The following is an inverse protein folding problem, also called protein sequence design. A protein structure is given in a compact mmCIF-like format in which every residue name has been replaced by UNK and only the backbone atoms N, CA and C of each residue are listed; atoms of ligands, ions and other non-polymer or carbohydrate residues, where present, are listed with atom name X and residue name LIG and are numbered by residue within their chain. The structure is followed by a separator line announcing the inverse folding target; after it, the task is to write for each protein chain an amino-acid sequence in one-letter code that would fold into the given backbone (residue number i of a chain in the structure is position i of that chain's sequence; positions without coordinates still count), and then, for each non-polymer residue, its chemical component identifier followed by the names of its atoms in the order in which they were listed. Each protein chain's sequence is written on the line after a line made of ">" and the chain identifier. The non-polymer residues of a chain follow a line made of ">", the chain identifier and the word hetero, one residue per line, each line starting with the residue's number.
data_IF_163393248867
#
_entry.id   IF_163393248867
#
_cell.length_a   1.000
_cell.length_b   1.000
_cell.length_c   1.000
_cell.angle_alpha   90.00
_cell.angle_beta   90.00
_cell.angle_gamma   90.00
#
_symmetry.space_group_name_H-M   'P 1'
#
loop_
_entity.id
_entity.type
_entity.pdbx_description
1 polymer ?
#
# COMPACT_ATOMS: atom_id res chain seq x y z
N UNK A 1 -75.80 2.27 28.06
CA UNK A 1 -74.36 2.88 27.14
C UNK A 1 -73.25 1.97 27.94
N UNK A 2 -72.49 0.79 27.99
CA UNK A 2 -71.85 -0.15 27.28
C UNK A 2 -70.61 0.96 27.14
N UNK A 3 -69.76 0.60 27.55
CA UNK A 3 -68.44 -0.39 27.25
C UNK A 3 -67.72 -0.81 28.65
N UNK A 4 -67.92 -2.31 28.94
CA UNK A 4 -66.35 -2.62 29.18
C UNK A 4 -65.55 -2.73 28.44
N UNK A 5 -64.13 -2.34 28.45
CA UNK A 5 -62.83 -2.55 27.86
C UNK A 5 -62.20 -3.73 28.44
N UNK A 6 -62.50 -5.07 27.55
CA UNK A 6 -61.42 -6.14 27.63
C UNK A 6 -60.21 -6.00 27.45
N UNK A 7 -59.27 -5.54 28.10
CA UNK A 7 -57.92 -5.96 27.75
C UNK A 7 -57.10 -7.03 27.85
N UNK A 8 -57.11 -7.68 26.85
CA UNK A 8 -56.36 -9.02 26.47
C UNK A 8 -55.22 -9.18 26.19
N UNK A 9 -54.44 -9.96 27.02
CA UNK A 9 -53.35 -9.81 27.65
C UNK A 9 -52.62 -10.46 26.76
N UNK A 10 -51.79 -10.48 25.25
CA UNK A 10 -51.43 -10.72 24.74
C UNK A 10 -49.95 -11.37 25.18
N UNK A 11 -49.74 -12.66 25.51
CA UNK A 11 -48.08 -12.95 26.11
C UNK A 11 -47.33 -13.26 24.94
N UNK A 12 -46.77 -12.62 24.37
CA UNK A 12 -45.67 -12.82 23.36
C UNK A 12 -44.69 -13.37 23.68
N UNK A 13 -45.04 -15.03 23.13
CA UNK A 13 -44.32 -16.02 23.50
C UNK A 13 -42.61 -15.27 22.41
N UNK A 14 -41.63 -14.87 22.53
CA UNK A 14 -40.84 -14.75 22.37
C UNK A 14 -39.69 -15.81 21.79
N UNK A 15 -39.67 -16.53 20.73
CA UNK A 15 -39.22 -17.60 20.09
C UNK A 15 -37.18 -17.55 20.55
N UNK A 16 -36.95 -18.64 21.76
CA UNK A 16 -36.20 -18.38 22.28
C UNK A 16 -35.17 -18.70 21.03
N UNK A 17 -34.05 -17.71 20.89
CA UNK A 17 -32.78 -17.83 20.18
C UNK A 17 -32.44 -18.81 20.09
N UNK A 18 -32.27 -19.50 19.05
CA UNK A 18 -31.71 -21.04 18.64
C UNK A 18 -30.39 -20.70 18.90
N UNK A 19 -29.56 -21.20 20.04
CA UNK A 19 -28.16 -20.96 20.60
C UNK A 19 -27.46 -21.90 19.24
N UNK A 20 -26.77 -21.32 18.11
CA UNK A 20 -25.70 -21.33 17.27
C UNK A 20 -24.87 -22.68 18.22
N UNK A 21 -24.63 -24.00 17.45
CA UNK A 21 -23.80 -24.84 18.50
C UNK A 21 -22.21 -24.58 18.52
N UNK A 22 -21.63 -23.97 19.38
CA UNK A 22 -20.19 -23.86 19.87
C UNK A 22 -19.23 -25.23 18.89
N UNK A 23 -18.91 -24.48 18.19
CA UNK A 23 -17.80 -25.26 17.08
C UNK A 23 -16.93 -25.62 18.54
N UNK A 24 -16.00 -27.14 17.92
CA UNK A 24 -15.56 -27.73 19.17
C UNK A 24 -14.26 -27.55 18.60
N UNK A 25 -13.21 -27.12 19.68
CA UNK A 25 -11.59 -26.30 19.95
C UNK A 25 -10.94 -27.41 18.92
N UNK A 26 -10.50 -26.27 18.51
CA UNK A 26 -9.53 -27.51 16.76
C UNK A 26 -7.82 -26.78 17.19
N UNK A 27 -6.81 -27.61 17.67
CA UNK A 27 -5.25 -27.14 17.52
C UNK A 27 -4.67 -26.34 16.40
N UNK A 28 -4.69 -25.22 16.43
CA UNK A 28 -3.70 -24.63 14.93
C UNK A 28 -2.30 -24.38 15.70
N UNK A 29 -1.14 -24.89 15.25
CA UNK A 29 0.10 -24.26 15.43
C UNK A 29 0.38 -23.01 14.67
N UNK A 30 -0.12 -22.54 13.89
CA UNK A 30 0.18 -21.07 13.61
C UNK A 30 -0.81 -20.97 14.21
N UNK A 31 -1.06 -19.39 15.14
CA UNK A 31 -1.56 -18.36 15.40
C UNK A 31 -1.14 -17.26 13.99
N UNK A 32 -2.57 -16.59 13.64
CA UNK A 32 -2.76 -16.08 12.22
C UNK A 32 -3.70 -14.51 12.42
N UNK A 33 -3.17 -13.33 12.14
CA UNK A 33 -3.54 -12.18 12.47
C UNK A 33 -3.57 -11.39 11.52
N UNK A 34 -4.30 -10.51 11.06
CA UNK A 34 -4.78 -9.63 9.37
C UNK A 34 -4.28 -8.16 10.48
N UNK A 35 -2.82 -7.81 10.18
CA UNK A 35 -2.79 -6.52 10.44
C UNK A 35 -3.36 -5.41 10.73
N UNK A 36 -3.71 -4.74 9.21
CA UNK A 36 -5.01 -3.87 8.74
C UNK A 36 -5.88 -4.69 8.20
N UNK A 37 -6.99 -4.24 8.26
CA UNK A 37 -8.51 -4.52 7.21
C UNK A 37 -8.12 -4.17 5.54
N UNK A 38 -8.06 -5.44 4.79
CA UNK A 38 -7.51 -4.76 3.41
C UNK A 38 -8.97 -4.40 3.03
N UNK A 39 -8.32 -3.03 1.75
CA UNK A 39 -9.29 -2.28 0.99
C UNK A 39 -9.39 -2.81 0.09
N UNK A 40 -10.39 -3.01 -0.66
CA UNK A 40 -10.05 -3.09 -2.46
C UNK A 40 -9.94 -2.13 -3.19
N UNK A 41 -9.14 -1.94 -3.86
CA UNK A 41 -8.72 -0.75 -5.08
C UNK A 41 -8.75 -1.04 -6.34
N UNK A 42 -9.67 -0.54 -7.01
CA UNK A 42 -9.21 -0.65 -8.54
C UNK A 42 -8.26 0.03 -9.28
N UNK A 43 -7.66 -0.88 -10.06
CA UNK A 43 -6.37 -0.53 -10.85
C UNK A 43 -6.39 -0.39 -12.29
N UNK A 44 -5.21 0.39 -12.72
CA UNK A 44 -5.03 0.51 -14.14
C UNK A 44 -5.32 -0.59 -15.21
N UNK A 45 -4.89 -1.86 -14.64
CA UNK A 45 -4.94 -3.30 -15.07
C UNK A 45 -6.60 -3.66 -15.50
N UNK A 46 -7.82 -2.58 -15.02
CA UNK A 46 -9.29 -3.34 -14.84
C UNK A 46 -9.51 -4.18 -13.84
N UNK A 47 -8.58 -4.22 -12.91
CA UNK A 47 -8.50 -5.45 -12.01
C UNK A 47 -9.08 -4.40 -10.63
N UNK A 48 -9.47 -5.42 -9.43
CA UNK A 48 -9.24 -4.79 -8.31
C UNK A 48 -8.34 -5.25 -7.42
N UNK A 49 -7.38 -4.59 -6.73
CA UNK A 49 -6.36 -5.36 -5.73
C UNK A 49 -6.97 -5.01 -4.35
N UNK A 50 -6.61 -6.22 -3.23
CA UNK A 50 -6.64 -6.48 -2.32
C UNK A 50 -5.04 -6.32 -1.40
N UNK A 51 -4.20 -5.64 -1.16
CA UNK A 51 -2.78 -5.60 -0.42
C UNK A 51 -2.97 -5.32 0.31
N UNK A 52 -2.07 -6.39 1.34
CA UNK A 52 -2.14 -6.57 3.04
C UNK A 52 -1.12 -7.60 3.67
N UNK A 53 -1.15 -7.88 4.84
CA UNK A 53 -0.18 -8.04 5.67
C UNK A 53 -0.68 -9.16 6.53
N UNK A 54 -0.43 -10.70 5.98
CA UNK A 54 -0.91 -11.46 6.92
C UNK A 54 0.50 -11.82 8.36
N UNK A 55 0.28 -11.46 9.74
CA UNK A 55 0.96 -11.76 10.49
C UNK A 55 0.95 -13.29 11.00
N UNK A 56 2.01 -13.99 10.93
CA UNK A 56 1.78 -15.97 11.76
C UNK A 56 2.84 -15.77 12.50
N UNK A 57 2.46 -16.58 13.90
CA UNK A 57 3.22 -16.49 15.04
C UNK A 57 3.58 -18.40 15.03
N UNK A 58 4.38 -19.05 14.64
CA UNK A 58 4.16 -20.16 15.60
C UNK A 58 4.58 -20.59 16.80
N UNK A 59 3.36 -20.77 17.40
CA UNK A 59 3.14 -20.83 18.71
C UNK A 59 3.24 -22.42 18.96
N UNK A 60 3.27 -23.73 17.78
CA UNK A 60 3.43 -24.90 17.80
C UNK A 60 5.28 -24.99 18.78
N UNK A 61 4.82 -26.62 18.61
CA UNK A 61 6.47 -27.36 19.73
C UNK A 61 7.36 -27.61 18.59
N UNK A 62 6.78 -27.22 17.25
CA UNK A 62 8.18 -27.61 16.45
C UNK A 62 8.40 -26.49 15.19
N UNK A 63 9.23 -26.31 14.31
CA UNK A 63 9.82 -25.49 13.27
C UNK A 63 8.44 -26.00 12.21
N UNK A 64 8.24 -25.16 11.56
CA UNK A 64 7.20 -25.28 10.30
C UNK A 64 7.15 -24.64 8.87
N UNK A 65 7.05 -25.61 8.05
CA UNK A 65 7.32 -25.41 6.65
C UNK A 65 5.64 -24.97 6.41
N UNK A 66 6.10 -23.89 5.44
CA UNK A 66 4.34 -23.41 5.07
C UNK A 66 4.59 -23.67 3.36
N UNK A 67 3.70 -24.77 3.08
CA UNK A 67 3.75 -25.29 1.83
C UNK A 67 2.92 -24.44 0.81
N UNK A 68 1.73 -23.99 1.42
CA UNK A 68 0.68 -23.26 0.36
C UNK A 68 -0.05 -22.47 1.74
N UNK A 69 -0.34 -21.28 0.85
CA UNK A 69 -1.41 -20.20 1.38
C UNK A 69 -2.69 -20.37 0.21
N UNK A 70 -3.47 -20.30 0.80
CA UNK A 70 -4.69 -19.91 0.19
C UNK A 70 -5.49 -18.35 0.72
N UNK A 71 -6.14 -17.71 -0.06
CA UNK A 71 -7.28 -16.74 0.62
C UNK A 71 -8.66 -17.27 0.21
N UNK A 72 -9.35 -17.07 0.89
CA UNK A 72 -10.73 -17.57 0.71
C UNK A 72 -11.72 -16.25 1.06
N UNK A 73 -12.76 -16.39 0.79
CA UNK A 73 -13.84 -15.57 0.64
C UNK A 73 -14.86 -15.93 2.12
N UNK A 74 -14.54 -16.02 3.01
CA UNK A 74 -15.17 -16.52 4.45
C UNK A 74 -16.32 -16.72 4.12
N UNK A 75 -16.75 -17.63 4.82
CA UNK A 75 -18.17 -18.69 4.84
C UNK A 75 -18.16 -19.25 3.38
N UNK A 76 -17.27 -19.56 2.40
CA UNK A 76 -17.82 -20.32 1.04
C UNK A 76 -16.53 -21.32 1.15
N UNK A 77 -16.18 -21.71 -0.29
CA UNK A 77 -14.88 -22.47 -0.55
C UNK A 77 -13.80 -22.09 -1.80
N UNK A 78 -14.59 -21.38 -1.72
CA UNK A 78 -14.15 -19.81 -2.92
C UNK A 78 -12.96 -19.80 -2.27
N UNK A 79 -12.31 -20.07 -3.53
CA UNK A 79 -10.44 -19.56 -3.05
C UNK A 79 -10.36 -18.56 -4.14
N UNK A 80 -9.52 -17.00 -3.79
CA UNK A 80 -9.66 -15.87 -4.64
C UNK A 80 -8.28 -16.02 -4.96
N UNK A 81 -7.45 -16.50 -4.18
CA UNK A 81 -5.49 -16.09 -4.65
C UNK A 81 -4.85 -17.05 -3.72
N UNK A 82 -3.77 -17.88 -4.66
CA UNK A 82 -3.39 -18.95 -3.78
C UNK A 82 -1.53 -18.20 -3.82
N UNK A 83 -0.64 -18.81 -2.73
CA UNK A 83 0.96 -18.77 -2.84
C UNK A 83 1.23 -20.52 -2.94
N UNK A 84 1.53 -20.75 -3.51
CA UNK A 84 2.97 -21.77 -3.41
C UNK A 84 4.22 -21.56 -2.36
N UNK A 85 5.22 -22.74 -1.94
CA UNK A 85 5.88 -22.85 -1.55
C UNK A 85 7.27 -21.33 -2.16
N UNK A 86 7.24 -21.38 -2.79
CA UNK A 86 8.45 -20.59 -3.66
C UNK A 86 7.79 -19.33 -3.51
N UNK A 87 6.68 -18.99 -3.31
CA UNK A 87 5.86 -17.93 -3.55
C UNK A 87 5.90 -17.14 -2.28
N UNK A 88 5.62 -17.73 -1.38
CA UNK A 88 5.78 -17.49 0.26
C UNK A 88 7.10 -17.24 0.27
N UNK A 89 8.45 -18.24 0.29
CA UNK A 89 10.07 -18.02 0.31
C UNK A 89 9.98 -16.36 0.08
N UNK A 90 9.54 -16.12 -1.10
CA UNK A 90 9.38 -14.02 -1.52
C UNK A 90 8.71 -13.10 -1.36
N UNK A 91 7.97 -13.76 -0.08
CA UNK A 91 6.62 -13.07 0.56
C UNK A 91 6.29 -12.96 2.17
N UNK A 92 6.99 -14.21 2.51
CA UNK A 92 7.20 -14.05 3.53
C UNK A 92 8.19 -13.59 4.66
N UNK A 93 8.25 -12.28 5.24
CA UNK A 93 9.39 -12.26 6.09
C UNK A 93 9.32 -12.13 7.76
N UNK A 94 10.69 -13.19 7.90
CA UNK A 94 10.86 -13.12 9.46
C UNK A 94 10.90 -11.86 10.05
N UNK A 95 9.83 -11.86 11.32
CA UNK A 95 10.07 -11.03 12.14
C UNK A 95 9.44 -9.61 10.97
N UNK A 96 8.99 -9.76 9.99
CA UNK A 96 8.42 -8.13 9.24
C UNK A 96 9.20 -7.93 8.77
N UNK A 97 10.65 -8.41 8.35
CA UNK A 97 12.23 -7.76 8.11
C UNK A 97 12.53 -7.81 6.82
N UNK A 98 12.70 -7.07 6.11
CA UNK A 98 12.80 -7.40 4.56
C UNK A 98 14.07 -7.82 4.55
N UNK A 99 14.19 -8.54 3.67
CA UNK A 99 15.53 -9.06 3.39
C UNK A 99 15.62 -10.69 4.63
N UNK A 100 14.91 -11.03 5.30
CA UNK A 100 14.58 -12.10 5.83
C UNK A 100 13.86 -13.29 5.07
N UNK A 101 13.23 -13.12 4.26
CA UNK A 101 11.87 -14.03 3.30
C UNK A 101 12.72 -15.48 3.66
N UNK A 102 11.55 -16.33 4.28
CA UNK A 102 11.71 -17.44 4.18
C UNK A 102 10.11 -18.14 4.01
N UNK A 103 9.91 -19.21 3.45
CA UNK A 103 9.01 -20.03 3.92
C UNK A 103 9.29 -21.26 4.93
N UNK A 104 9.94 -21.27 5.85
CA UNK A 104 9.82 -22.12 6.89
C UNK A 104 9.76 -20.70 8.34
N UNK A 105 9.25 -21.35 9.33
CA UNK A 105 9.06 -20.75 10.52
C UNK A 105 9.49 -21.19 11.63
N UNK A 106 10.16 -21.25 12.08
CA UNK A 106 10.78 -21.70 13.60
C UNK A 106 10.28 -21.54 14.79
N UNK A 107 10.14 -22.34 15.32
CA UNK A 107 9.32 -22.52 16.94
C UNK A 107 9.29 -21.06 17.61
N UNK A 108 8.12 -20.53 17.55
CA UNK A 108 8.19 -19.15 18.75
C UNK A 108 8.45 -18.08 18.08
N UNK A 109 8.88 -18.39 16.55
CA UNK A 109 9.07 -17.39 15.54
C UNK A 109 7.07 -16.59 15.13
N UNK A 110 7.70 -14.97 14.70
CA UNK A 110 6.93 -14.93 13.90
C UNK A 110 7.44 -14.37 12.54
N UNK A 111 6.03 -14.10 11.71
CA UNK A 111 6.67 -13.65 9.73
C UNK A 111 5.58 -13.34 9.93
N UNK A 112 5.93 -11.81 8.59
CA UNK A 112 4.81 -11.21 8.35
C UNK A 112 4.86 -11.60 6.49
N UNK A 113 3.68 -12.37 5.94
CA UNK A 113 3.18 -12.39 4.64
C UNK A 113 2.94 -11.43 3.68
N UNK A 114 3.26 -10.96 2.80
CA UNK A 114 2.60 -9.46 2.18
C UNK A 114 2.01 -10.20 1.09
N UNK A 115 0.37 -9.91 1.25
CA UNK A 115 -0.23 -10.65 0.38
C UNK A 115 -0.93 -9.63 -0.64
N UNK A 116 -0.88 -9.37 -2.38
CA UNK A 116 -1.62 -9.28 -3.07
C UNK A 116 -2.67 -10.26 -4.09
N UNK A 117 -4.04 -9.56 -3.68
CA UNK A 117 -5.03 -10.57 -3.77
C UNK A 117 -5.35 -10.08 -5.33
N UNK A 118 -5.36 -10.18 -6.56
CA UNK A 118 -6.51 -9.43 -7.36
C UNK A 118 -7.50 -9.97 -7.80
N UNK A 119 -8.13 -9.17 -7.71
CA UNK A 119 -9.90 -9.38 -7.87
C UNK A 119 -10.22 -8.86 -9.75
N UNK A 120 -11.40 -9.46 -9.97
CA UNK A 120 -12.09 -9.43 -11.17
C UNK A 120 -12.79 -7.99 -11.19
N UNK A 121 -12.65 -7.09 -11.86
CA UNK A 121 -13.72 -6.00 -11.99
C UNK A 121 -15.02 -6.17 -11.32
N UNK A 122 -15.63 -7.35 -12.08
CA UNK A 122 -17.42 -7.74 -12.13
C UNK A 122 -17.23 -8.62 -11.10
N UNK A 123 -16.42 -9.16 -10.30
CA UNK A 123 -16.91 -10.17 -9.52
C UNK A 123 -17.47 -9.18 -8.11
N UNK A 124 -18.28 -9.38 -7.29
CA UNK A 124 -18.78 -8.44 -5.70
C UNK A 124 -16.95 -8.74 -5.34
N UNK A 125 -17.07 -7.75 -4.29
CA UNK A 125 -15.98 -7.68 -3.18
C UNK A 125 -16.17 -8.46 -2.14
N UNK A 126 -15.33 -9.15 -1.75
CA UNK A 126 -15.53 -10.30 -0.63
C UNK A 126 -15.95 -9.28 0.69
N UNK A 127 -17.28 -10.13 1.32
CA UNK A 127 -16.80 -9.00 2.67
C UNK A 127 -16.03 -9.90 3.60
N UNK A 128 -15.83 -10.77 3.74
CA UNK A 128 -14.38 -11.15 4.63
C UNK A 128 -13.59 -12.03 3.87
N UNK A 129 -12.76 -12.53 4.77
CA UNK A 129 -11.39 -13.18 4.41
C UNK A 129 -11.27 -14.59 5.07
N UNK A 130 -10.80 -15.61 4.84
CA UNK A 130 -10.03 -16.47 5.52
C UNK A 130 -8.26 -17.32 5.28
N UNK A 131 -8.19 -17.51 5.42
CA UNK A 131 -6.66 -18.38 5.21
C UNK A 131 -6.55 -19.12 5.44
N UNK A 132 -6.60 -20.02 4.72
CA UNK A 132 -5.93 -21.68 4.42
C UNK A 132 -4.61 -22.24 4.29
N UNK A 133 -4.03 -22.80 5.61
CA UNK A 133 -2.63 -23.01 5.33
C UNK A 133 -1.97 -24.28 5.21
N UNK A 134 -1.62 -24.48 4.48
CA UNK A 134 -0.94 -25.77 4.62
C UNK A 134 0.57 -25.91 4.83
N UNK A 135 1.00 -26.87 5.90
CA UNK A 135 2.45 -26.95 6.50
C UNK A 135 2.64 -27.94 6.72
N UNK A 136 4.10 -28.06 7.03
CA UNK A 136 4.68 -29.54 7.42
C UNK A 136 5.57 -29.18 8.88
N UNK A 137 5.18 -29.90 9.53
CA UNK A 137 6.03 -30.10 11.11
C UNK A 137 6.58 -30.68 11.09
N UNK A 138 8.21 -30.09 12.01
CA UNK A 138 9.03 -30.85 11.64
C UNK A 138 9.18 -32.03 13.12
N UNK A 139 8.90 -32.76 12.85
CA UNK A 139 8.84 -33.61 14.07
C UNK A 139 9.37 -34.63 13.82
N UNK A 140 10.26 -35.57 14.48
CA UNK A 140 10.69 -36.99 14.35
C UNK A 140 9.94 -37.87 13.36
N UNK A 141 8.44 -37.48 13.40
CA UNK A 141 7.42 -37.99 12.83
C UNK A 141 6.91 -37.14 11.64
N UNK A 142 7.69 -36.05 10.12
CA UNK A 142 7.22 -35.30 9.85
C UNK A 142 5.41 -35.25 9.96
N UNK A 143 4.48 -34.51 10.36
CA UNK A 143 3.02 -34.27 10.08
C UNK A 143 2.35 -33.49 9.13
N UNK A 144 1.83 -33.26 8.25
CA UNK A 144 1.13 -32.54 7.21
C UNK A 144 -0.11 -32.04 7.91
N UNK A 145 -0.02 -30.34 8.38
CA UNK A 145 -1.51 -30.19 8.27
C UNK A 145 -1.81 -29.15 7.51
N UNK A 146 -3.45 -29.12 7.48
CA UNK A 146 -3.70 -27.91 7.13
C UNK A 146 -4.69 -27.40 7.85
N UNK A 147 -4.55 -25.92 7.98
CA UNK A 147 -5.73 -25.36 9.31
C UNK A 147 -6.56 -23.77 8.60
N UNK A 148 -7.25 -23.16 8.87
CA UNK A 148 -7.87 -22.12 8.30
C UNK A 148 -8.13 -21.15 9.28
N UNK A 149 -7.44 -20.00 9.16
CA UNK A 149 -7.34 -18.97 10.42
C UNK A 149 -6.83 -17.89 9.92
N UNK A 150 -6.73 -16.96 10.59
CA UNK A 150 -6.93 -14.76 10.23
C UNK A 150 -7.72 -14.84 9.22
N UNK A 151 -9.28 -14.82 9.96
CA UNK A 151 -10.54 -14.11 9.51
C UNK A 151 -10.74 -12.15 9.48
N UNK A 152 -10.68 -12.13 8.49
CA UNK A 152 -10.69 -10.51 8.43
C UNK A 152 -11.49 -10.10 8.01
N UNK A 153 -12.00 -8.81 8.31
CA UNK A 153 -13.53 -8.23 7.13
C UNK A 153 -12.81 -7.12 6.26
N UNK A 154 -13.44 -7.41 5.24
CA UNK A 154 -12.22 -6.33 4.00
C UNK A 154 -13.54 -4.66 4.10
N UNK A 155 -12.58 -4.00 4.39
CA UNK A 155 -13.23 -2.62 4.46
C UNK A 155 -13.83 -2.47 3.08
N UNK A 156 -15.51 -1.44 3.61
CA UNK A 156 -16.26 -1.06 2.59
C UNK A 156 -16.15 0.49 2.13
N UNK A 157 -15.00 1.14 3.06
CA UNK A 157 -14.86 2.94 2.52
C UNK A 157 -14.30 2.55 1.53
N UNK A 158 -14.91 3.60 0.61
CA UNK A 158 -14.45 4.43 -0.67
C UNK A 158 -12.96 4.81 -0.77
N UNK A 159 -11.97 4.16 -1.51
CA UNK A 159 -10.76 4.76 -1.50
C UNK A 159 -10.84 6.63 -1.99
N UNK A 160 -10.42 7.56 -1.17
CA UNK A 160 -10.44 8.85 -1.76
C UNK A 160 -10.03 9.13 -2.97
N UNK A 161 -10.74 10.15 -3.48
CA UNK A 161 -10.73 10.26 -4.82
C UNK A 161 -9.47 11.47 -5.27
N UNK A 162 -8.23 11.66 -5.83
CA UNK A 162 -7.52 12.22 -5.82
C UNK A 162 -7.00 12.81 -7.12
N UNK A 163 -6.92 14.70 -7.66
CA UNK A 163 -6.46 15.60 -8.74
C UNK A 163 -5.13 14.86 -8.95
N UNK A 164 -4.41 15.50 -10.16
CA UNK A 164 -2.99 15.47 -10.22
C UNK A 164 -2.17 15.77 -9.46
N UNK A 165 -1.67 15.51 -9.06
CA UNK A 165 -0.11 16.13 -7.89
C UNK A 165 0.98 16.52 -8.65
N UNK A 166 0.86 16.40 -10.38
CA UNK A 166 1.87 16.82 -11.29
C UNK A 166 1.09 16.84 -12.22
N UNK A 167 1.44 17.95 -13.31
CA UNK A 167 0.98 18.64 -14.48
C UNK A 167 1.72 18.07 -15.51
N UNK A 168 1.63 17.56 -17.17
CA UNK A 168 2.69 16.98 -18.03
C UNK A 168 2.59 15.87 -18.13
N UNK A 169 3.39 15.53 -19.22
CA UNK A 169 3.35 13.91 -19.71
C UNK A 169 4.99 13.22 -18.76
N UNK A 170 4.59 11.86 -19.29
CA UNK A 170 6.30 11.17 -19.20
C UNK A 170 6.41 10.92 -17.40
N UNK A 171 5.33 10.75 -16.68
CA UNK A 171 5.35 10.39 -15.18
C UNK A 171 5.12 9.08 -14.86
N UNK A 172 6.78 8.52 -13.89
CA UNK A 172 6.64 7.50 -13.85
C UNK A 172 6.17 7.01 -12.41
N UNK A 173 4.98 5.70 -12.24
CA UNK A 173 4.69 5.78 -11.11
C UNK A 173 5.79 4.31 -10.56
N UNK A 174 6.53 4.46 -9.66
CA UNK A 174 7.36 3.54 -9.45
C UNK A 174 7.32 3.43 -7.94
N UNK A 175 7.29 1.93 -7.90
CA UNK A 175 7.73 1.45 -6.30
C UNK A 175 5.83 1.41 -5.98
N UNK A 176 4.96 1.86 -6.76
CA UNK A 176 3.55 1.97 -6.75
C UNK A 176 3.10 0.40 -6.27
N UNK A 177 1.94 0.23 -6.65
CA UNK A 177 1.11 -0.73 -6.55
C UNK A 177 1.34 -1.88 -7.32
N UNK A 178 1.32 -3.46 -7.19
CA UNK A 178 1.12 -3.72 -5.92
C UNK A 178 1.91 -4.91 -5.09
N UNK A 179 2.87 -5.18 -6.18
CA UNK A 179 3.56 -5.88 -5.82
C UNK A 179 5.29 -5.46 -5.55
N UNK A 180 5.63 -4.48 -5.46
CA UNK A 180 6.90 -3.67 -5.34
C UNK A 180 7.33 -4.10 -3.62
N UNK A 181 8.78 -3.97 -3.44
CA UNK A 181 9.41 -4.28 -2.12
C UNK A 181 9.46 -2.88 -1.24
N UNK A 182 9.85 -2.00 -1.61
CA UNK A 182 10.73 -0.99 -1.21
C UNK A 182 8.95 -0.24 -0.60
N UNK A 183 8.29 -0.09 -1.00
CA UNK A 183 6.81 0.69 -0.24
C UNK A 183 5.71 -0.44 0.31
N UNK A 184 5.10 -1.57 -0.54
CA UNK A 184 4.08 -2.25 -0.29
C UNK A 184 4.67 -3.18 1.31
N UNK A 185 5.73 -3.53 1.35
CA UNK A 185 6.94 -4.29 2.27
C UNK A 185 7.37 -3.20 3.30
N UNK A 186 7.08 -2.19 3.50
CA UNK A 186 8.20 -1.16 4.31
C UNK A 186 7.51 -1.19 5.69
N UNK A 187 7.00 -2.03 6.63
CA UNK A 187 7.18 -2.58 7.77
C UNK A 187 7.64 -2.08 9.16
N UNK A 188 7.62 -1.20 9.28
CA UNK A 188 8.13 -0.48 10.68
C UNK A 188 7.92 -1.20 11.99
N UNK A 189 8.80 -1.22 13.02
CA UNK A 189 8.26 -1.51 14.02
C UNK A 189 8.33 0.11 14.75
N UNK A 190 7.35 0.66 15.23
CA UNK A 190 8.12 2.18 15.48
C UNK A 190 6.54 2.33 16.92
N UNK A 191 7.57 2.62 18.16
CA UNK A 191 6.82 3.14 19.53
C UNK A 191 5.99 1.75 20.06
N UNK A 192 6.68 1.03 19.94
CA UNK A 192 6.01 -0.57 20.19
C UNK A 192 4.78 -1.39 19.32
N UNK A 193 5.07 -0.70 18.20
CA UNK A 193 3.75 -1.00 16.97
C UNK A 193 4.29 -1.38 16.02
N UNK A 194 3.60 -1.95 14.71
CA UNK A 194 3.95 -2.45 13.54
C UNK A 194 3.37 -1.02 12.58
N UNK A 195 3.64 -0.35 11.72
CA UNK A 195 2.83 0.75 11.43
C UNK A 195 2.97 0.53 9.90
N UNK A 196 2.57 0.79 8.42
CA UNK A 196 2.59 0.20 7.06
C UNK A 196 2.52 1.47 6.60
N UNK A 197 2.55 2.68 6.82
CA UNK A 197 2.13 4.10 6.08
C UNK A 197 2.20 3.90 4.65
N UNK A 198 3.17 3.27 3.83
CA UNK A 198 3.63 3.48 2.31
C UNK A 198 2.83 2.42 1.74
N UNK A 199 2.33 1.26 2.07
CA UNK A 199 1.16 0.44 1.27
C UNK A 199 0.47 0.75 -0.37
N UNK A 200 0.20 1.80 -0.46
CA UNK A 200 0.14 2.63 -1.29
C UNK A 200 0.55 3.73 -2.28
N UNK A 201 2.19 3.81 -1.40
CA UNK A 201 2.61 5.03 -1.99
C UNK A 201 3.44 4.87 -3.34
N UNK A 202 3.76 6.40 -3.94
CA UNK A 202 4.18 6.12 -5.39
C UNK A 202 4.99 7.29 -5.08
N UNK A 203 6.26 6.63 -5.55
CA UNK A 203 7.41 7.70 -6.19
C UNK A 203 7.20 7.73 -7.42
N UNK A 204 6.48 9.18 -7.53
CA UNK A 204 6.46 9.86 -8.94
C UNK A 204 7.76 10.50 -9.51
N UNK A 205 8.44 9.79 -10.34
CA UNK A 205 9.54 10.12 -11.86
C UNK A 205 9.14 10.97 -12.52
N UNK A 206 10.36 11.62 -13.70
CA UNK A 206 9.75 11.83 -14.73
C UNK A 206 10.72 11.61 -15.74
N UNK A 207 10.43 10.54 -17.14
CA UNK A 207 10.89 11.05 -18.19
C UNK A 207 10.89 11.93 -18.87
N UNK A 208 12.39 12.08 -19.60
CA UNK A 208 12.04 12.77 -20.63
C UNK A 208 11.94 12.44 -22.49
N UNK A 209 11.88 13.03 -23.08
CA UNK A 209 11.52 12.67 -24.90
C UNK A 209 12.05 11.71 -25.56
N UNK A 210 13.33 11.24 -24.75
CA UNK A 210 14.18 10.21 -24.89
C UNK A 210 14.61 9.14 -23.99
N UNK A 211 13.52 9.02 -23.07
CA UNK A 211 12.93 7.53 -21.88
C UNK A 211 13.87 7.96 -21.33
N UNK A 212 14.64 9.36 -20.24
CA UNK A 212 15.47 9.21 -19.33
C UNK A 212 14.72 9.88 -18.43
N UNK A 213 15.45 9.14 -17.34
CA UNK A 213 14.83 9.85 -15.60
C UNK A 213 15.97 10.99 -15.39
N UNK A 214 17.28 11.24 -15.74
CA UNK A 214 18.09 12.06 -15.62
C UNK A 214 18.96 12.06 -17.08
N UNK A 215 19.96 13.44 -17.25
CA UNK A 215 20.33 13.90 -18.33
C UNK A 215 21.71 15.03 -17.87
N UNK A 216 23.16 14.32 -17.63
CA UNK A 216 23.97 15.11 -16.76
C UNK A 216 24.60 14.26 -15.87
N UNK A 217 25.30 14.72 -14.80
CA UNK A 217 25.59 14.21 -13.50
C UNK A 217 24.57 13.75 -12.70
N UNK A 218 24.80 12.32 -12.02
CA UNK A 218 24.05 11.48 -11.23
C UNK A 218 23.87 12.28 -10.28
N UNK A 219 24.77 12.62 -9.69
CA UNK A 219 25.15 13.34 -8.50
C UNK A 219 24.60 14.93 -8.42
N UNK A 220 24.02 15.50 -9.31
CA UNK A 220 23.19 16.53 -9.12
C UNK A 220 21.62 16.56 -9.42
N UNK A 221 20.96 17.17 -8.41
CA UNK A 221 19.58 16.79 -8.29
C UNK A 221 18.78 17.30 -9.79
N UNK A 222 19.38 18.24 -10.08
CA UNK A 222 19.34 19.10 -11.41
C UNK A 222 19.00 18.78 -12.99
N UNK A 223 19.80 17.68 -12.47
CA UNK A 223 20.15 16.90 -13.54
C UNK A 223 18.51 15.98 -14.19
N UNK A 224 18.10 15.66 -13.23
CA UNK A 224 16.44 14.78 -12.87
C UNK A 224 15.50 15.34 -13.91
N UNK A 225 14.78 14.73 -14.62
CA UNK A 225 13.82 15.56 -15.29
C UNK A 225 12.49 16.06 -14.38
N UNK A 226 12.23 15.14 -13.35
CA UNK A 226 11.25 15.62 -12.72
C UNK A 226 11.80 16.80 -11.44
N UNK A 227 13.02 17.22 -11.11
CA UNK A 227 13.47 18.00 -10.52
C UNK A 227 12.71 19.41 -10.56
N UNK A 228 12.02 20.22 -9.56
CA UNK A 228 11.86 21.30 -9.50
C UNK A 228 10.27 21.50 -10.09
N UNK A 229 9.48 20.73 -10.35
CA UNK A 229 8.34 20.15 -10.65
C UNK A 229 7.62 20.60 -9.64
N UNK A 230 6.37 21.63 -10.63
CA UNK A 230 5.47 22.41 -8.69
C UNK A 230 4.29 21.15 -8.56
N UNK A 231 4.64 20.65 -7.29
CA UNK A 231 3.77 20.06 -6.70
C UNK A 231 2.33 20.40 -6.10
N UNK A 232 1.13 19.43 -6.72
CA UNK A 232 -0.35 20.02 -6.55
C UNK A 232 -1.20 19.66 -5.38
N UNK A 233 -1.88 20.18 -4.63
CA UNK A 233 -2.84 19.68 -3.79
C UNK A 233 -3.67 19.17 -4.70
N UNK A 234 -4.29 17.91 -3.95
CA UNK A 234 -4.50 16.49 -4.93
C UNK A 234 -5.91 16.90 -4.33
N UNK A 235 -6.44 17.72 -3.19
CA UNK A 235 -7.82 17.73 -2.84
C UNK A 235 -8.10 19.29 -2.36
N UNK A 236 -9.13 19.00 -1.72
CA UNK A 236 -9.34 20.63 -0.95
C UNK A 236 -8.96 19.75 0.69
N UNK A 237 -8.46 21.02 1.05
CA UNK A 237 -8.30 20.51 2.91
C UNK A 237 -7.55 21.28 3.87
N UNK A 238 -6.58 21.05 4.33
CA UNK A 238 -6.29 21.85 5.54
C UNK A 238 -4.48 21.07 5.49
N UNK A 239 -3.77 21.83 5.92
CA UNK A 239 -2.61 21.59 5.97
C UNK A 239 -1.98 21.12 7.48
N UNK A 240 -1.75 19.65 8.00
CA UNK A 240 -1.92 20.07 9.10
C UNK A 240 -0.52 19.69 9.71
N UNK A 241 0.70 19.32 8.90
CA UNK A 241 1.84 19.66 9.20
C UNK A 241 2.94 19.91 8.12
N UNK A 242 4.27 20.27 8.24
CA UNK A 242 4.80 20.81 6.73
C UNK A 242 6.38 21.02 7.37
N UNK A 243 7.04 20.94 6.79
CA UNK A 243 8.27 21.22 6.39
C UNK A 243 9.41 21.60 5.62
N UNK A 244 10.32 22.67 5.48
CA UNK A 244 11.00 23.12 4.55
C UNK A 244 12.58 23.54 5.39
N UNK A 245 12.59 23.26 5.97
CA UNK A 245 14.72 23.32 6.12
C UNK A 245 15.61 22.62 5.81
N UNK A 246 15.11 21.22 5.55
CA UNK A 246 16.44 20.33 4.99
C UNK A 246 17.33 20.62 4.00
N UNK A 247 18.18 20.52 4.07
CA UNK A 247 19.23 20.53 2.77
C UNK A 247 18.51 19.08 1.48
N UNK A 248 18.62 19.27 0.36
CA UNK A 248 18.99 18.65 -0.88
C UNK A 248 20.02 17.25 -0.26
N UNK A 249 19.46 16.17 -0.54
CA UNK A 249 20.90 14.95 -0.57
C UNK A 249 21.22 14.69 -2.02
N UNK A 250 22.47 13.72 -1.88
CA UNK A 250 23.35 14.28 -3.38
C UNK A 250 22.92 12.96 -3.95
N UNK A 251 22.06 12.44 -5.11
CA UNK A 251 21.87 11.28 -5.56
C UNK A 251 22.65 10.51 -5.57
N UNK A 252 22.05 8.99 -5.72
CA UNK A 252 23.07 8.08 -6.39
C UNK A 252 23.24 6.82 -4.96
N UNK A 253 23.06 7.73 -3.81
CA UNK A 253 22.53 6.59 -2.53
C UNK A 253 21.80 7.16 -1.18
N UNK A 254 20.82 6.51 -0.81
CA UNK A 254 20.53 6.63 0.65
C UNK A 254 21.76 7.56 1.67
N UNK A 255 21.08 8.66 2.44
CA UNK A 255 22.01 9.27 3.24
C UNK A 255 22.29 8.42 4.52
N UNK A 256 23.25 7.89 5.16
CA UNK A 256 23.58 7.77 5.92
C UNK A 256 23.49 8.12 7.24
N UNK A 257 22.81 7.32 8.76
CA UNK A 257 22.48 8.13 9.62
C UNK A 257 21.42 8.73 9.78
N UNK A 258 20.52 9.20 8.50
CA UNK A 258 19.20 9.96 8.88
C UNK A 258 18.41 10.16 9.74
N UNK A 259 18.06 10.91 10.67
CA UNK A 259 17.48 10.44 11.64
C UNK A 259 16.18 10.37 11.39
N UNK A 260 15.21 9.78 12.03
CA UNK A 260 13.92 8.96 11.43
C UNK A 260 12.78 10.28 11.38
N UNK A 261 13.14 11.08 11.98
CA UNK A 261 12.34 12.59 12.18
C UNK A 261 12.82 13.40 10.71
N UNK A 262 13.73 13.25 10.12
CA UNK A 262 13.81 13.55 8.98
C UNK A 262 13.93 12.69 7.64
N UNK A 263 12.78 11.60 7.75
CA UNK A 263 12.77 10.68 6.72
C UNK A 263 12.06 10.86 5.48
N UNK A 264 10.68 11.44 5.70
CA UNK A 264 10.15 12.45 4.75
C UNK A 264 10.59 13.13 4.23
N UNK A 265 11.76 14.17 4.40
CA UNK A 265 12.64 15.70 4.25
C UNK A 265 11.85 16.56 4.74
N UNK A 266 11.42 17.51 3.28
CA UNK A 266 10.51 18.93 3.42
C UNK A 266 9.33 18.37 2.73
N UNK A 267 8.37 18.38 3.60
CA UNK A 267 6.92 18.01 3.03
C UNK A 267 6.01 18.65 2.81
N UNK A 268 4.84 18.28 3.05
CA UNK A 268 3.33 18.87 3.10
C UNK A 268 2.63 17.68 4.00
N UNK A 269 1.66 17.68 5.00
CA UNK A 269 0.84 16.52 5.08
C UNK A 269 -1.00 17.64 5.44
N UNK A 270 -1.49 16.52 4.05
CA UNK A 270 -3.10 17.70 4.23
C UNK A 270 -4.04 16.55 4.51
N UNK A 271 -4.77 17.30 5.58
CA UNK A 271 -6.12 16.41 5.78
C UNK A 271 -7.30 16.91 4.82
N UNK A 272 -7.74 15.95 3.96
CA UNK A 272 -8.84 16.07 2.79
C UNK A 272 -10.04 16.25 3.57
N UNK A 273 -10.11 15.28 5.10
CA UNK A 273 -11.24 15.02 5.60
C UNK A 273 -11.80 13.44 5.41
N UNK A 274 -12.35 12.76 5.98
CA UNK A 274 -12.92 11.54 6.68
C UNK A 274 -12.15 10.45 7.00
N UNK A 275 -10.85 11.41 7.93
CA UNK A 275 -10.12 10.30 8.57
C UNK A 275 -8.50 10.23 7.55
N UNK A 276 -8.73 10.42 6.58
CA UNK A 276 -7.98 10.52 5.42
C UNK A 276 -6.78 11.87 5.02
N UNK A 277 -5.32 11.49 4.79
CA UNK A 277 -4.13 12.60 5.28
C UNK A 277 -3.50 12.28 4.21
N UNK A 278 -2.81 12.96 3.58
CA UNK A 278 -2.15 13.05 1.96
C UNK A 278 -0.67 13.48 2.79
N UNK A 279 0.68 12.78 1.82
CA UNK A 279 1.70 13.11 2.19
C UNK A 279 2.13 13.28 1.18
N UNK A 280 3.15 15.05 1.08
CA UNK A 280 4.07 15.14 -0.20
C UNK A 280 5.71 15.32 0.65
N UNK A 281 5.85 14.08 0.21
CA UNK A 281 7.72 14.30 0.75
C UNK A 281 8.84 14.59 -0.46
N UNK A 282 9.98 14.64 -0.07
CA UNK A 282 11.24 15.32 -0.14
C UNK A 282 11.13 16.27 -1.42
N UNK A 283 10.46 17.31 -1.05
CA UNK A 283 10.17 18.54 -1.23
C UNK A 283 11.62 19.15 -1.76
N UNK A 284 11.84 20.52 -2.14
CA UNK A 284 13.15 21.12 -2.27
C UNK A 284 13.28 22.27 -1.28
N UNK A 285 14.25 22.62 -0.58
CA UNK A 285 14.51 23.52 0.31
C UNK A 285 13.73 24.60 -0.01
N UNK A 286 13.30 25.27 1.09
CA UNK A 286 12.91 26.88 0.58
C UNK A 286 11.48 26.88 -0.19
N UNK A 287 10.86 26.00 -0.72
CA UNK A 287 9.62 26.08 -1.91
C UNK A 287 8.48 25.59 -1.60
N UNK A 288 8.48 25.37 0.03
CA UNK A 288 7.04 24.29 0.74
C UNK A 288 6.11 25.91 1.13
N UNK A 289 4.88 26.20 0.69
CA UNK A 289 4.40 27.86 0.39
C UNK A 289 3.52 27.58 1.84
N UNK A 290 3.10 26.21 2.57
CA UNK A 290 1.98 26.32 2.96
C UNK A 290 2.71 25.85 4.72
N UNK A 291 2.09 26.02 5.88
CA UNK A 291 2.27 25.85 6.67
C UNK A 291 0.81 25.25 7.72
N UNK A 292 1.19 24.81 9.06
CA UNK A 292 -0.13 23.84 9.93
C UNK A 292 -1.17 25.12 10.08
N UNK A 293 -2.48 24.46 9.41
CA UNK A 293 -3.92 25.62 9.56
C UNK A 293 -3.91 26.25 8.25
N UNK A 294 -3.19 26.07 7.23
CA UNK A 294 -3.30 26.61 6.41
C UNK A 294 -4.76 25.78 5.25
N UNK A 295 -5.79 26.67 5.03
CA UNK A 295 -6.39 25.90 3.80
C UNK A 295 -5.66 25.47 2.39
N UNK A 296 -6.00 24.76 1.62
CA UNK A 296 -5.66 24.55 0.26
C UNK A 296 -6.91 24.52 -0.57
N UNK A 297 -6.59 24.58 -1.83
CA UNK A 297 -7.70 23.94 -2.99
C UNK A 297 -6.91 23.35 -3.47
N UNK A 298 -8.07 22.11 -4.35
CA UNK A 298 -7.08 21.05 -5.00
C UNK A 298 -6.48 21.95 -6.14
N UNK A 299 -5.30 21.86 -6.61
CA UNK A 299 -5.01 22.50 -7.64
C UNK A 299 -3.91 23.88 -7.26
N UNK A 300 -3.79 24.17 -5.91
CA UNK A 300 -2.82 24.83 -5.28
C UNK A 300 -1.79 24.26 -5.10
N UNK A 301 -0.87 25.12 -5.50
CA UNK A 301 0.82 24.79 -5.50
C UNK A 301 1.37 24.43 -4.13
N UNK A 302 2.28 23.71 -3.47
CA UNK A 302 2.32 23.11 -2.19
C UNK A 302 3.83 23.66 -2.12
N UNK A 303 4.39 23.25 -3.18
CA UNK A 303 5.79 23.40 -3.51
C UNK A 303 6.69 23.01 -4.85
N UNK A 304 7.83 22.10 -4.47
CA UNK A 304 8.36 21.94 -5.52
C UNK A 304 8.90 20.51 -5.47
N UNK A 305 9.09 19.67 -6.56
CA UNK A 305 9.63 18.27 -6.75
C UNK A 305 11.65 18.46 -5.89
N UNK A 306 12.17 18.01 -4.97
CA UNK A 306 13.16 17.67 -4.88
C UNK A 306 13.74 16.70 -4.29
N UNK A 307 14.71 16.85 -3.46
CA UNK A 307 15.18 15.21 -2.97
C UNK A 307 16.04 15.69 -1.16
N UNK A 308 15.20 16.05 -0.40
CA UNK A 308 15.01 15.96 0.49
C UNK A 308 15.15 14.28 1.63
N UNK A 309 15.76 14.69 2.57
CA UNK A 309 15.08 13.41 3.85
C UNK A 309 15.84 11.85 2.55
N UNK A 310 15.29 10.86 3.35
CA UNK A 310 15.41 9.46 2.91
C UNK A 310 15.48 9.10 1.43
N UNK A 311 15.89 9.67 0.87
CA UNK A 311 15.62 9.82 -0.82
C UNK A 311 16.83 9.50 -1.89
N UNK A 312 17.06 8.81 -2.56
CA UNK A 312 18.45 8.19 -3.32
C UNK A 312 18.69 9.19 -5.13
N UNK A 313 17.13 9.76 -5.35
CA UNK A 313 17.11 10.80 -6.58
C UNK A 313 15.53 11.02 -6.56
N UNK A 314 15.60 12.71 -7.14
CA UNK A 314 14.53 13.41 -6.65
C UNK A 314 13.23 12.84 -7.68
N UNK A 315 12.25 12.68 -6.79
CA UNK A 315 10.97 11.87 -6.87
C UNK A 315 9.90 13.11 -5.66
N UNK A 316 8.77 12.86 -6.07
CA UNK A 316 7.82 13.12 -5.65
C UNK A 316 6.80 11.68 -4.86
N UNK A 317 7.33 11.60 -3.37
CA UNK A 317 6.42 10.12 -2.71
C UNK A 317 5.41 11.26 -2.46
N UNK A 318 4.25 10.10 -2.72
CA UNK A 318 2.68 10.71 -2.43
C UNK A 318 1.97 9.22 -1.92
N UNK A 319 1.60 9.36 -0.81
CA UNK A 319 0.79 8.21 0.07
C UNK A 319 -0.33 9.12 0.47
N UNK A 320 -1.52 8.06 1.24
CA UNK A 320 -2.67 8.43 1.75
C UNK A 320 -2.51 7.30 3.04
N UNK A 321 -2.51 8.11 3.77
CA UNK A 321 -2.77 7.60 5.63
C UNK A 321 -4.06 8.06 6.37
N UNK A 322 -4.31 7.29 7.25
CA UNK A 322 -5.84 6.90 7.90
C UNK A 322 -5.39 7.77 9.19
N UNK A 323 -4.13 8.19 9.58
CA UNK A 323 -3.56 9.14 10.59
C UNK A 323 -3.08 10.70 10.14
N UNK A 324 -2.97 11.37 10.84
CA UNK A 324 -1.37 12.33 10.12
C UNK A 324 -0.37 12.65 10.33
N UNK A 325 0.46 11.26 10.72
CA UNK A 325 1.90 11.09 11.15
C UNK A 325 2.11 10.15 10.08
N UNK A 326 3.00 10.83 9.21
CA UNK A 326 3.66 9.82 7.81
C UNK A 326 4.45 8.66 8.09
N UNK A 327 4.71 8.43 9.46
CA UNK A 327 5.49 7.08 9.17
C UNK A 327 4.56 6.14 10.39
N UNK A 328 3.65 6.66 11.29
CA UNK A 328 2.96 5.50 12.14
C UNK A 328 1.67 5.35 12.07
N UNK A 329 1.16 6.02 10.69
CA UNK A 329 -0.46 5.93 10.81
C UNK A 329 -0.36 4.42 9.54
N UNK A 330 -1.50 3.81 9.14
CA UNK A 330 -1.85 2.65 8.01
C UNK A 330 -1.68 3.39 6.68
N UNK A 331 -1.24 2.82 5.68
CA UNK A 331 -1.42 3.60 4.20
C UNK A 331 -3.18 3.08 3.72
N UNK A 332 -3.78 4.32 3.27
CA UNK A 332 -4.48 3.28 2.98
C UNK A 332 -4.67 3.79 1.34
N UNK A 333 -5.75 2.76 0.36
CA UNK A 333 -5.90 2.99 -1.06
C UNK A 333 -6.12 4.45 -1.57
N UNK A 334 -6.04 4.67 -2.68
CA UNK A 334 -6.68 5.88 -3.33
C UNK A 334 -6.90 5.84 -4.59
N UNK A 335 -7.48 6.54 -5.64
CA UNK A 335 -7.61 6.61 -6.66
C UNK A 335 -7.45 8.11 -7.00
N UNK A 336 -6.71 8.11 -8.68
CA UNK A 336 -7.04 9.63 -9.43
C UNK A 336 -8.83 9.82 -9.81
N UNK A 337 -8.63 10.51 -10.17
CA UNK A 337 -10.60 11.25 -10.57
C UNK A 337 -9.19 10.90 -12.53
N UNK A 338 -8.80 11.57 -12.64
CA UNK A 338 -8.16 11.38 -14.31
C UNK A 338 -6.90 11.18 -14.54
N UNK A 339 -6.57 10.57 -15.56
CA UNK A 339 -5.08 10.11 -16.25
C UNK A 339 -5.15 9.67 -17.26
N UNK A 340 -3.77 9.42 -17.82
CA UNK A 340 -3.81 9.11 -19.17
C UNK A 340 -2.35 8.38 -19.15
N UNK A 341 -2.54 6.54 -19.15
CA UNK A 341 -1.43 6.13 -19.54
C UNK A 341 -0.87 6.03 -21.38
N UNK A 342 -0.12 6.10 -21.24
CA UNK A 342 1.04 6.72 -22.37
C UNK A 342 1.97 5.03 -22.74
N UNK A 343 2.77 4.74 -21.49
CA UNK A 343 3.44 3.83 -21.91
C UNK A 343 3.11 2.49 -20.20
N UNK A 344 4.15 1.93 -20.40
CA UNK A 344 4.45 0.72 -19.20
C UNK A 344 5.70 0.48 -19.65
N UNK A 345 6.78 0.59 -18.17
CA UNK A 345 8.24 -0.11 -18.69
C UNK A 345 7.67 -1.82 -17.94
N UNK A 346 7.39 -2.53 -19.02
CA UNK A 346 7.71 -4.17 -18.92
C UNK A 346 8.60 -5.00 -18.84
N UNK A 347 9.60 -4.18 -18.67
CA UNK A 347 10.98 -4.89 -18.00
C UNK A 347 11.18 -4.76 -16.90
N UNK A 348 10.39 -4.14 -16.12
CA UNK A 348 10.00 -4.24 -14.53
C UNK A 348 11.15 -3.42 -13.75
N UNK A 349 10.95 -3.44 -12.26
CA UNK A 349 12.10 -2.80 -11.52
C UNK A 349 13.78 -3.12 -11.77
N UNK A 350 13.80 -3.89 -12.36
CA UNK A 350 15.67 -3.83 -12.43
C UNK A 350 15.94 -3.16 -13.94
N UNK A 351 15.03 -2.78 -14.95
CA UNK A 351 15.19 -1.53 -15.71
C UNK A 351 15.34 -0.22 -15.36
N UNK A 352 14.51 -0.21 -14.19
CA UNK A 352 13.83 0.84 -13.49
C UNK A 352 15.31 1.44 -12.95
N UNK A 353 15.83 0.35 -12.02
CA UNK A 353 16.69 0.83 -10.93
C UNK A 353 18.13 0.85 -11.90
N UNK A 354 18.32 0.49 -13.08
CA UNK A 354 19.03 0.74 -13.92
C UNK A 354 19.48 2.16 -14.60
N UNK A 355 17.88 2.32 -15.36
CA UNK A 355 18.25 3.83 -15.57
C UNK A 355 18.21 4.46 -14.59
N UNK A 356 17.83 4.69 -13.31
CA UNK A 356 17.90 5.47 -12.00
C UNK A 356 19.48 5.37 -11.63
N UNK A 357 20.33 4.53 -11.61
CA UNK A 357 21.52 4.57 -11.28
C UNK A 357 22.30 5.03 -12.46
N UNK A 358 22.16 4.51 -14.01
CA UNK A 358 23.10 4.86 -15.00
C UNK A 358 22.72 6.17 -15.76
N UNK A 359 21.37 6.74 -15.71
CA UNK A 359 21.00 7.27 -16.66
C UNK A 359 20.72 6.85 -18.32
N UNK A 360 20.69 5.56 -18.10
CA UNK A 360 20.26 4.92 -19.23
C UNK A 360 19.08 5.32 -19.48
N UNK A 361 18.00 5.39 -20.79
CA UNK A 361 16.74 5.29 -21.24
C UNK A 361 16.00 3.67 -20.34
N UNK A 362 15.08 4.06 -19.87
CA UNK A 362 13.75 2.91 -20.08
C UNK A 362 13.29 2.31 -20.84
N UNK A 363 13.46 1.42 -20.66
CA UNK A 363 12.60 0.52 -22.07
C UNK A 363 11.16 0.19 -21.92
N UNK A 364 10.83 1.77 -22.27
CA UNK A 364 9.53 1.74 -22.42
C UNK A 364 8.11 1.18 -23.44
N UNK A 365 7.39 0.20 -23.10
CA UNK A 365 6.45 -0.29 -23.64
C UNK A 365 5.12 0.31 -24.13
N UNK A 366 5.03 1.74 -25.55
CA UNK A 366 4.00 2.33 -25.60
C UNK A 366 2.88 1.68 -26.24
N UNK A 367 1.30 2.52 -25.65
CA UNK A 367 -0.17 2.14 -25.62
C UNK A 367 -0.43 3.01 -26.62
N UNK A 368 -0.67 2.34 -27.93
CA UNK A 368 -1.12 3.12 -28.91
C UNK A 368 -3.02 2.39 -29.23
N UNK A 369 -3.42 3.13 -29.14
CA UNK A 369 -3.63 4.34 -28.36
C UNK A 369 -3.42 4.80 -27.05
N UNK A 370 -3.10 5.92 -26.35
CA UNK A 370 -3.30 5.88 -24.85
C UNK A 370 -4.39 5.60 -24.42
N UNK A 371 -4.29 5.36 -23.49
CA UNK A 371 -5.44 5.04 -22.26
C UNK A 371 -5.99 5.82 -21.63
N UNK A 372 -7.17 6.84 -21.57
CA UNK A 372 -7.95 7.42 -20.61
C UNK A 372 -8.02 6.92 -19.58
N UNK A 373 -7.92 7.15 -18.39
CA UNK A 373 -8.42 6.59 -17.27
C UNK A 373 -9.39 7.05 -15.90
N UNK A 374 -9.92 6.79 -15.61
CA UNK A 374 -10.70 7.49 -14.45
C UNK A 374 -11.52 6.45 -13.40
N UNK A 375 -10.73 6.88 -12.14
CA UNK A 375 -11.28 6.91 -10.64
C UNK A 375 -10.63 5.03 -10.63
N UNK A 376 -9.27 4.87 -11.30
CA UNK A 376 -8.43 3.97 -10.56
C UNK A 376 -7.20 4.12 -9.97
N UNK A 377 -6.44 3.44 -9.31
CA UNK A 377 -4.71 3.68 -8.71
C UNK A 377 -4.27 3.39 -9.97
N UNK A 378 -3.00 4.10 -10.63
CA UNK A 378 -2.00 3.56 -11.58
C UNK A 378 -1.36 2.84 -11.25
N UNK A 379 -1.17 1.49 -11.59
CA UNK A 379 0.00 0.55 -11.43
C UNK A 379 1.40 1.03 -11.14
N UNK A 380 2.08 0.19 -10.72
CA UNK A 380 3.15 0.16 -10.80
C UNK A 380 4.00 0.44 -12.33
N UNK A 381 5.21 1.16 -12.56
CA UNK A 381 6.05 1.46 -14.06
C UNK A 381 4.98 1.71 -14.98
N UNK A 382 3.58 2.19 -14.59
CA UNK A 382 2.76 2.74 -15.40
C UNK A 382 3.25 4.33 -15.82
N UNK A 383 3.24 5.34 -17.21
CA UNK A 383 3.55 6.03 -17.59
C UNK A 383 2.77 6.97 -18.14
N UNK A 384 2.51 7.98 -17.10
CA UNK A 384 1.28 8.97 -17.11
C UNK A 384 1.51 9.93 -17.66
N UNK A 385 0.00 10.91 -18.20
CA UNK A 385 -0.20 12.06 -18.61
C UNK A 385 -1.06 12.75 -17.36
N UNK A 386 -1.20 13.47 -16.86
CA UNK A 386 -1.85 14.89 -16.06
C UNK A 386 -2.17 15.76 -16.56
N UNK A 387 -3.44 15.82 -17.23
CA UNK A 387 -3.90 17.02 -17.71
C UNK A 387 -4.04 18.16 -16.40
N UNK A 388 -4.73 19.35 -16.22
CA UNK A 388 -5.15 20.14 -16.06
C UNK A 388 -6.91 20.16 -15.95
#
# INVERSE_FOLDING_TARGET
>A
MRFLLLIALIAAVLPAAAQTPTPDPVMTPLVADVLFPPQAVPGSDSRRHLVYELGLANAGPAATTLEKIEVLEAGTTKTLFTLDRDEIARRLSIGGRRGAESADLGTGQFGVVFLHVPLDAAAPTPSSLVHRISLRLALPTPVDITETVGRTDVSRVPPPVLGPPLVGKGFVAADGCCDTIRHVRALLPLNGSFALAQRFAIDWEQVDGENRLVKGSLADPKNYTIYGQPVLAVADGTVVSARNDLPEQVPGALPANLPIADADGNFVVLDIGRGAYVLYAHLQPGSVLVGAGAPVKRGDILGKVGNTGNSQAPHLHLHVMDGPSPLLSNGIPYVFDSFTVTAIDSAGTPDFDKAEATGTPLTLTLLRPPQPLHNVLPLDLSVVEFSR
#
